data_IF_613218953479
#
_entry.id   IF_613218953479
#
_cell.length_a   1.000
_cell.length_b   1.000
_cell.length_c   1.000
_cell.angle_alpha   90.00
_cell.angle_beta   90.00
_cell.angle_gamma   90.00
#
_symmetry.space_group_name_H-M   'P 1'
#
loop_
_entity.id
_entity.type
_entity.pdbx_description
1 polymer ?
#
# COMPACT_ATOMS: atom_id res chain seq x y z
N UNK A 1 11.15 -30.74 4.51
CA UNK A 1 10.39 -30.26 5.67
C UNK A 1 10.63 -29.00 5.91
N UNK A 2 9.76 -28.39 6.05
CA UNK A 2 9.91 -26.68 5.90
C UNK A 2 10.83 -26.23 7.28
N UNK A 3 11.48 -25.06 7.14
CA UNK A 3 11.89 -24.60 8.49
C UNK A 3 10.88 -23.73 9.55
N UNK A 4 11.23 -23.46 10.35
CA UNK A 4 10.37 -22.62 11.14
C UNK A 4 10.50 -21.93 10.58
N UNK A 5 11.43 -20.63 9.93
CA UNK A 5 11.43 -19.67 9.28
C UNK A 5 10.52 -19.22 8.01
N UNK A 6 10.56 -20.49 7.12
CA UNK A 6 9.79 -20.29 5.53
C UNK A 6 8.36 -20.85 6.38
N UNK A 7 8.00 -21.25 7.89
CA UNK A 7 6.67 -21.52 8.60
C UNK A 7 6.09 -20.08 8.54
N UNK A 8 7.02 -19.52 9.55
CA UNK A 8 6.56 -17.77 9.59
C UNK A 8 6.76 -17.00 8.06
N UNK A 9 7.12 -16.88 7.53
CA UNK A 9 7.31 -16.20 5.83
C UNK A 9 6.29 -16.51 4.93
N UNK A 10 5.79 -17.90 5.11
CA UNK A 10 4.29 -18.24 4.48
C UNK A 10 3.27 -17.94 5.30
N UNK A 11 3.43 -17.71 6.95
CA UNK A 11 2.26 -17.35 7.81
C UNK A 11 1.40 -15.83 7.38
N UNK A 12 2.67 -14.74 7.07
CA UNK A 12 3.00 -12.99 6.65
C UNK A 12 1.95 -13.18 5.44
N UNK A 13 2.44 -13.86 4.27
CA UNK A 13 1.71 -13.57 3.33
C UNK A 13 0.20 -14.25 3.53
N UNK A 14 -0.13 -15.10 3.76
CA UNK A 14 -1.63 -16.23 3.95
C UNK A 14 -2.02 -15.09 4.77
N UNK A 15 -1.69 -14.72 6.18
CA UNK A 15 -2.22 -13.31 6.81
C UNK A 15 -3.37 -11.94 5.98
N UNK A 16 -2.16 -11.75 5.58
CA UNK A 16 -2.45 -11.25 4.12
C UNK A 16 -3.55 -11.29 3.38
N UNK A 17 -3.53 -12.34 2.65
CA UNK A 17 -4.04 -13.24 1.60
C UNK A 17 -5.38 -13.12 2.45
N UNK A 18 -5.49 -13.70 3.58
CA UNK A 18 -6.65 -13.96 4.38
C UNK A 18 -7.52 -12.61 4.77
N UNK A 19 -6.93 -11.40 5.45
CA UNK A 19 -7.33 -10.45 5.68
C UNK A 19 -8.02 -9.72 4.19
N UNK A 20 -6.82 -9.65 2.95
CA UNK A 20 -7.39 -9.53 1.66
C UNK A 20 -9.03 -10.18 1.11
N UNK A 21 -9.31 -11.57 1.76
CA UNK A 21 -10.33 -12.19 1.07
C UNK A 21 -11.54 -11.73 1.97
N UNK A 22 -11.19 -11.48 3.15
CA UNK A 22 -12.06 -10.73 3.85
C UNK A 22 -13.06 -9.35 4.10
N UNK A 23 -11.95 -8.67 2.89
CA UNK A 23 -11.84 -6.82 2.99
C UNK A 23 -11.17 -6.23 3.96
N UNK A 24 -10.91 -5.35 3.93
CA UNK A 24 -10.25 -4.14 4.79
C UNK A 24 -8.69 -4.20 4.71
N UNK A 25 -8.14 -4.27 3.69
CA UNK A 25 -6.77 -3.77 3.68
C UNK A 25 -6.34 -2.75 3.26
N UNK A 26 -4.96 -2.31 3.32
CA UNK A 26 -5.00 -1.38 2.65
C UNK A 26 -3.39 -1.09 2.79
N UNK A 27 -2.42 -0.26 1.65
CA UNK A 27 -1.01 -0.52 1.72
C UNK A 27 -1.02 1.34 2.02
N UNK A 28 -0.33 1.70 2.83
CA UNK A 28 0.02 2.62 3.15
C UNK A 28 1.76 2.97 3.33
N UNK A 29 2.14 4.24 2.79
CA UNK A 29 3.67 4.52 2.97
C UNK A 29 3.72 5.39 4.13
N UNK A 30 5.04 5.62 4.88
CA UNK A 30 5.22 6.60 5.48
C UNK A 30 6.51 7.41 4.96
N UNK A 31 7.04 7.07 3.22
CA UNK A 31 8.29 7.14 3.17
C UNK A 31 8.17 8.27 2.03
N UNK A 32 8.83 9.40 1.89
CA UNK A 32 9.12 10.08 0.85
C UNK A 32 10.13 9.93 -0.09
N UNK A 33 10.27 10.52 -1.64
CA UNK A 33 11.61 10.47 -2.38
C UNK A 33 12.56 11.97 -1.65
N UNK A 34 11.80 12.77 -1.52
CA UNK A 34 12.35 13.65 -0.94
C UNK A 34 13.02 13.97 0.59
N UNK A 35 13.38 12.87 1.03
CA UNK A 35 13.59 12.52 2.48
C UNK A 35 14.72 11.73 2.66
N UNK A 36 15.45 11.69 3.39
CA UNK A 36 16.57 10.96 3.91
C UNK A 36 16.19 9.53 4.62
N UNK A 37 16.88 8.26 4.45
CA UNK A 37 16.55 7.24 4.65
C UNK A 37 16.24 7.75 6.52
N UNK A 38 17.50 8.30 7.09
CA UNK A 38 16.60 8.75 8.89
C UNK A 38 15.43 9.01 8.69
N UNK A 39 15.27 10.23 7.94
CA UNK A 39 13.94 10.77 8.25
C UNK A 39 12.25 9.97 8.09
N UNK A 40 12.82 9.16 6.65
CA UNK A 40 12.14 7.94 6.24
C UNK A 40 11.89 6.89 7.47
N UNK A 41 12.93 6.44 8.31
CA UNK A 41 12.48 5.40 9.38
C UNK A 41 11.80 5.85 10.17
N UNK A 42 12.19 7.11 10.53
CA UNK A 42 11.63 7.92 11.71
C UNK A 42 9.80 7.83 11.17
N UNK A 43 9.73 8.55 10.15
CA UNK A 43 8.27 8.43 9.40
C UNK A 43 7.15 7.38 9.40
N UNK A 44 8.20 6.24 8.87
CA UNK A 44 7.48 4.93 9.26
C UNK A 44 7.17 4.60 10.73
N UNK A 45 7.89 4.57 11.78
CA UNK A 45 7.92 4.70 12.97
C UNK A 45 6.43 5.78 13.78
N UNK A 46 6.76 6.50 13.52
CA UNK A 46 4.97 7.63 13.72
C UNK A 46 3.95 6.92 12.79
N UNK A 47 3.98 6.30 11.48
CA UNK A 47 2.92 5.83 10.74
C UNK A 47 2.45 4.63 11.55
N UNK A 48 3.66 3.63 12.35
CA UNK A 48 3.17 2.34 12.81
C UNK A 48 1.75 3.21 14.45
N UNK A 49 2.76 4.26 14.84
CA UNK A 49 1.80 4.95 16.04
C UNK A 49 0.60 5.41 15.81
N UNK A 50 0.54 6.09 14.66
CA UNK A 50 -0.63 7.12 14.23
C UNK A 50 -1.92 6.05 13.33
N UNK A 51 -1.26 4.66 13.10
CA UNK A 51 -2.51 3.71 12.55
C UNK A 51 -2.99 2.93 14.00
N UNK A 52 -2.22 2.69 14.95
CA UNK A 52 -2.54 1.79 16.33
C UNK A 52 -3.58 3.07 17.05
N UNK A 53 -3.29 4.35 16.84
CA UNK A 53 -3.96 5.79 17.66
C UNK A 53 -5.39 5.36 17.02
N UNK A 54 -5.76 5.15 15.21
CA UNK A 54 -6.76 5.56 15.05
C UNK A 54 -7.68 4.32 15.49
N UNK A 55 -7.20 2.98 16.22
CA UNK A 55 -7.92 1.99 16.70
C UNK A 55 -7.38 0.54 15.50
N UNK A 56 -7.05 0.92 14.68
CA UNK A 56 -6.71 -0.01 13.76
C UNK A 56 -5.68 -1.20 14.26
N UNK A 57 -5.31 -2.32 13.87
CA UNK A 57 -4.62 -3.42 14.26
C UNK A 57 -3.58 -3.04 13.64
N UNK A 58 -2.21 -3.54 14.63
CA UNK A 58 -0.69 -2.90 14.05
C UNK A 58 -0.75 -3.49 12.34
N UNK A 59 -0.06 -2.64 11.77
CA UNK A 59 0.48 -3.15 10.41
C UNK A 59 1.72 -4.29 9.94
N UNK A 60 1.59 -4.77 9.23
CA UNK A 60 2.68 -5.58 8.60
C UNK A 60 3.45 -4.86 7.49
N UNK A 61 5.35 -4.82 7.70
CA UNK A 61 5.83 -3.94 7.34
C UNK A 61 6.21 -4.79 5.78
N UNK A 62 6.11 -4.38 4.83
CA UNK A 62 6.52 -4.59 3.41
C UNK A 62 7.29 -3.65 2.51
N UNK A 63 7.84 -3.85 1.30
CA UNK A 63 8.46 -3.16 0.57
C UNK A 63 7.37 -3.00 -0.91
N UNK A 64 7.20 -1.77 -1.41
CA UNK A 64 6.35 -1.78 -2.69
C UNK A 64 7.85 -1.77 -3.57
N UNK A 65 7.58 -2.04 -4.72
CA UNK A 65 8.53 -1.79 -5.59
C UNK A 65 7.86 -1.22 -7.21
N UNK A 66 7.71 -0.03 -7.85
CA UNK A 66 7.38 0.41 -8.96
C UNK A 66 8.22 0.61 -10.01
N UNK A 67 7.60 1.04 -10.79
CA UNK A 67 8.59 1.72 -11.99
C UNK A 67 8.14 3.33 -12.17
N UNK A 68 8.94 4.24 -12.03
CA UNK A 68 8.75 5.53 -11.85
C UNK A 68 9.48 6.23 -12.96
N UNK A 69 8.54 7.03 -13.73
CA UNK A 69 9.16 7.27 -15.41
C UNK A 69 9.28 8.93 -15.04
N UNK A 70 10.67 9.23 -15.38
CA UNK A 70 10.72 10.91 -14.94
C UNK A 70 9.88 11.27 -16.12
N UNK A 71 9.24 12.66 -16.05
CA UNK A 71 8.54 13.35 -16.81
C UNK A 71 9.07 13.82 -18.01
N UNK A 72 10.58 14.55 -17.51
CA UNK A 72 11.62 15.57 -18.45
C UNK A 72 12.75 14.67 -19.25
N UNK A 73 12.85 13.26 -18.91
CA UNK A 73 13.84 12.45 -19.49
C UNK A 73 13.48 11.32 -20.48
N UNK A 74 12.07 11.10 -19.69
CA UNK A 74 11.36 9.92 -20.20
C UNK A 74 12.08 8.48 -19.22
N UNK A 75 12.87 8.38 -18.78
CA UNK A 75 13.40 7.36 -18.17
C UNK A 75 13.36 6.58 -17.06
N UNK A 76 12.88 5.34 -17.41
CA UNK A 76 12.01 4.44 -16.10
C UNK A 76 13.10 4.08 -15.13
N UNK A 77 13.09 4.33 -13.70
CA UNK A 77 13.52 4.29 -12.72
C UNK A 77 12.74 3.46 -11.60
N UNK A 78 13.60 2.33 -11.32
CA UNK A 78 13.05 1.49 -10.14
C UNK A 78 12.60 2.10 -8.85
N UNK A 79 11.88 2.09 -8.07
CA UNK A 79 11.85 2.57 -6.69
C UNK A 79 11.42 1.59 -5.87
N UNK A 80 12.20 1.85 -5.04
CA UNK A 80 11.52 0.82 -3.75
C UNK A 80 10.98 1.38 -2.95
N UNK A 81 10.37 0.81 -2.38
CA UNK A 81 9.49 1.99 -0.77
C UNK A 81 9.42 0.78 -0.26
N UNK A 82 9.50 1.13 1.52
CA UNK A 82 8.97 0.93 2.99
C UNK A 82 7.16 0.94 2.79
N UNK A 83 6.42 0.14 2.75
CA UNK A 83 4.84 0.35 2.89
C UNK A 83 4.40 -0.07 4.36
N UNK A 84 3.12 0.20 4.42
CA UNK A 84 2.63 -0.76 5.47
C UNK A 84 1.02 -1.46 5.00
N UNK A 85 1.04 -2.54 5.35
CA UNK A 85 -0.14 -3.28 5.25
C UNK A 85 -0.98 -3.55 6.04
N UNK A 86 -1.73 -2.40 6.29
CA UNK A 86 -2.94 -2.43 7.62
C UNK A 86 -4.29 -3.02 7.61
N UNK A 87 -4.96 -3.62 8.14
CA UNK A 87 -6.24 -4.04 8.28
C UNK A 87 -7.52 -3.49 9.10
N UNK A 88 -8.60 -3.37 8.41
CA UNK A 88 -9.70 -3.00 9.36
C UNK A 88 -10.16 -3.52 10.79
N UNK A 89 -9.48 -4.43 11.02
CA UNK A 89 -9.61 -5.03 12.31
C UNK A 89 -11.36 -5.06 12.45
N UNK A 90 -11.88 -4.39 14.11
CA UNK A 90 -12.88 -4.35 13.79
C UNK A 90 -13.94 -3.41 12.98
N UNK A 91 -13.43 -2.73 12.94
CA UNK A 91 -13.97 -1.29 12.05
C UNK A 91 -14.84 -1.56 10.83
N UNK A 92 -15.47 -0.79 10.80
CA UNK A 92 -16.17 -0.56 9.43
C UNK A 92 -15.87 -0.56 7.96
N UNK A 93 -15.93 -0.71 7.04
CA UNK A 93 -15.39 -1.05 5.76
C UNK A 93 -15.30 1.64 5.15
N UNK A 94 -16.32 2.01 5.65
CA UNK A 94 -16.68 3.32 5.35
C UNK A 94 -15.53 3.74 6.34
N UNK A 95 -15.31 3.97 7.85
CA UNK A 95 -14.71 4.30 8.61
C UNK A 95 -13.09 3.94 7.99
N UNK A 96 -12.70 2.50 8.02
CA UNK A 96 -11.71 2.46 7.55
C UNK A 96 -11.43 3.19 6.46
N UNK A 97 -11.74 3.11 5.49
CA UNK A 97 -11.31 3.93 3.94
C UNK A 97 -11.40 5.61 4.80
N UNK A 98 -11.92 6.20 5.36
CA UNK A 98 -11.64 6.98 5.73
C UNK A 98 -10.54 7.76 6.70
N UNK A 99 -10.24 6.82 7.67
CA UNK A 99 -8.84 6.71 8.65
C UNK A 99 -7.68 6.73 7.53
N UNK A 100 -7.84 5.42 6.35
CA UNK A 100 -6.64 5.24 5.74
C UNK A 100 -6.46 6.07 5.21
N UNK A 101 -7.26 7.07 3.90
CA UNK A 101 -7.51 8.14 3.41
C UNK A 101 -6.33 9.26 4.33
N UNK A 102 -6.87 9.93 5.28
CA UNK A 102 -5.98 10.71 6.27
C UNK A 102 -5.06 10.34 6.74
N UNK A 103 -4.55 9.04 6.56
CA UNK A 103 -3.60 8.43 7.00
C UNK A 103 -2.45 8.78 5.75
N UNK A 104 -2.81 9.04 4.56
CA UNK A 104 -2.27 8.74 3.46
C UNK A 104 -2.12 10.30 2.94
N UNK A 105 -2.92 11.33 3.46
CA UNK A 105 -2.75 12.83 3.47
C UNK A 105 -1.77 13.35 4.46
N UNK A 106 -1.92 12.46 5.98
CA UNK A 106 -0.82 13.23 6.50
C UNK A 106 0.70 12.60 6.24
N UNK A 107 0.73 11.87 5.78
CA UNK A 107 2.13 11.24 5.15
C UNK A 107 2.80 12.00 3.72
N UNK A 108 1.87 12.74 3.44
CA UNK A 108 2.08 13.49 1.90
C UNK A 108 1.76 12.47 0.40
N UNK A 109 1.24 11.34 1.19
CA UNK A 109 1.08 10.46 -0.06
C UNK A 109 0.15 10.66 -0.85
N UNK A 110 0.13 10.72 -2.63
CA UNK A 110 -0.99 11.31 -3.73
C UNK A 110 -2.01 9.86 -3.39
N UNK A 111 -1.87 9.46 -3.33
CA UNK A 111 -2.76 8.20 -3.13
C UNK A 111 -2.39 7.25 -2.18
N UNK A 112 -3.22 6.07 -1.97
CA UNK A 112 -3.07 4.81 -1.29
C UNK A 112 -4.18 3.96 -2.03
N UNK A 113 -3.26 2.37 -1.34
CA UNK A 113 -4.16 1.33 -2.17
C UNK A 113 -4.90 1.33 -0.97
N UNK A 114 -6.63 0.64 -1.38
CA UNK A 114 -7.61 0.37 -0.26
C UNK A 114 -8.27 -0.83 -1.29
N UNK A 115 -8.02 -2.11 -0.34
CA UNK A 115 -8.91 -3.26 -0.67
C UNK A 115 -10.30 -3.69 0.35
N UNK A 116 -11.83 -3.11 0.42
CA UNK A 116 -12.57 -3.55 1.02
C UNK A 116 -13.34 -4.90 0.38
N UNK A 117 -13.42 -5.09 -0.74
CA UNK A 117 -14.16 -6.41 -1.22
C UNK A 117 -12.61 -7.31 -1.92
N UNK A 118 -13.27 -8.08 -2.82
CA UNK A 118 -11.99 -8.92 -3.69
C UNK A 118 -11.24 -7.99 -4.09
N UNK A 119 -11.37 -6.87 -4.69
CA UNK A 119 -10.80 -6.08 -5.98
C UNK A 119 -9.88 -5.17 -5.25
N UNK A 120 -8.33 -4.75 -5.81
CA UNK A 120 -7.98 -3.11 -4.93
C UNK A 120 -8.14 -2.14 -5.50
N UNK A 121 -8.46 -0.94 -5.31
CA UNK A 121 -8.71 0.39 -5.93
C UNK A 121 -6.97 1.36 -5.01
N UNK A 122 -6.42 2.13 -6.09
CA UNK A 122 -6.07 3.06 -5.52
C UNK A 122 -6.81 4.40 -5.41
N UNK A 123 -6.90 5.13 -4.48
CA UNK A 123 -7.85 5.61 -4.35
C UNK A 123 -6.63 7.06 -3.86
N UNK A 124 -7.30 8.27 -4.67
CA UNK A 124 -6.66 10.11 -4.31
C UNK A 124 -6.90 9.92 -2.71
N UNK A 125 -5.49 11.09 -2.06
CA UNK A 125 -5.70 11.53 -1.12
C UNK A 125 -6.12 12.64 -1.15
N UNK A 126 -5.46 13.26 -2.10
CA UNK A 126 -5.89 14.84 -2.19
C UNK A 126 -6.23 15.15 -3.86
N UNK A 127 -6.68 15.89 -4.27
CA UNK A 127 -6.59 16.61 -5.71
C UNK A 127 -5.71 16.46 -6.58
N UNK A 128 -5.77 15.74 -7.36
CA UNK A 128 -5.03 15.56 -8.11
C UNK A 128 -3.96 14.82 -8.28
N UNK A 129 -4.29 14.08 -6.82
CA UNK A 129 -3.27 13.03 -6.26
C UNK A 129 -2.57 11.59 -7.36
N UNK A 130 -3.76 11.44 -8.03
CA UNK A 130 -3.76 10.48 -9.86
C UNK A 130 -3.88 10.66 -10.73
N UNK A 131 -3.53 12.18 -10.72
CA UNK A 131 -3.53 12.78 -12.42
C UNK A 131 -4.99 13.79 -12.78
N UNK A 132 -5.29 14.17 -14.28
CA UNK A 132 -6.49 14.14 -14.92
C UNK A 132 -7.06 12.86 -15.58
N UNK A 133 -8.13 13.02 -15.92
CA UNK A 133 -8.59 12.08 -17.49
C UNK A 133 -8.47 12.79 -18.41
N UNK A 134 -8.82 12.14 -19.42
CA UNK A 134 -9.02 12.85 -21.26
C UNK A 134 -9.60 14.12 -20.89
N UNK A 135 -10.58 14.00 -19.85
CA UNK A 135 -11.38 15.63 -20.24
C UNK A 135 -10.83 16.52 -18.99
N UNK A 136 -9.45 16.45 -18.77
CA UNK A 136 -9.02 17.53 -18.13
C UNK A 136 -9.76 17.15 -15.71
N UNK A 137 -10.28 15.80 -15.65
CA UNK A 137 -11.16 16.01 -14.85
C UNK A 137 -10.02 14.93 -13.75
N UNK A 138 -10.00 15.54 -12.22
CA UNK A 138 -9.15 14.94 -11.75
C UNK A 138 -9.46 13.49 -10.97
N UNK A 139 -8.55 12.38 -11.26
CA UNK A 139 -9.13 11.16 -11.06
C UNK A 139 -8.87 10.74 -9.44
N UNK A 140 -9.88 10.44 -9.12
CA UNK A 140 -10.22 9.86 -7.79
C UNK A 140 -9.85 8.65 -7.19
N UNK A 141 -9.93 7.76 -8.23
CA UNK A 141 -9.68 6.43 -8.26
C UNK A 141 -9.60 5.47 -9.36
N UNK A 142 -8.54 4.37 -9.09
CA UNK A 142 -8.15 4.06 -10.06
C UNK A 142 -8.23 2.32 -9.60
N UNK A 143 -8.93 1.36 -10.83
CA UNK A 143 -8.81 -0.17 -10.12
C UNK A 143 -7.40 -0.62 -10.40
N UNK A 144 -6.89 -1.54 -9.50
CA UNK A 144 -5.65 -1.78 -9.39
C UNK A 144 -6.29 -3.72 -9.26
N UNK A 145 -6.80 -4.39 -9.50
CA UNK A 145 -7.56 -5.66 -9.79
C UNK A 145 -7.54 -6.20 -8.53
N UNK A 146 -7.39 -7.37 -8.73
CA UNK A 146 -7.48 -8.86 -7.95
C UNK A 146 -5.87 -8.69 -6.80
N UNK A 147 -5.97 -9.20 -5.83
CA UNK A 147 -5.11 -9.46 -5.44
C UNK A 147 -4.39 -10.93 -5.63
N UNK A 148 -3.17 -11.27 -6.14
CA UNK A 148 -2.56 -12.48 -6.72
C UNK A 148 -1.74 -12.50 -5.53
N UNK A 149 -1.04 -13.47 -4.80
CA UNK A 149 -0.11 -14.04 -4.00
C UNK A 149 1.34 -14.60 -4.66
N UNK A 150 2.45 -14.31 -4.61
CA UNK A 150 3.34 -14.82 -5.63
C UNK A 150 3.44 -14.50 -6.73
N UNK A 151 2.91 -13.35 -7.00
CA UNK A 151 2.96 -12.79 -8.28
C UNK A 151 3.46 -11.43 -8.52
N UNK A 152 4.20 -11.27 -9.40
CA UNK A 152 4.89 -9.77 -9.91
C UNK A 152 3.65 -8.64 -10.91
N UNK A 153 4.19 -7.94 -10.90
CA UNK A 153 3.26 -6.65 -11.80
C UNK A 153 4.41 -5.89 -12.51
N UNK A 154 3.97 -5.45 -14.04
CA UNK A 154 4.66 -4.56 -14.17
C UNK A 154 4.70 -3.08 -13.82
N UNK A 155 3.16 -3.02 -13.48
CA UNK A 155 2.54 -1.63 -12.61
C UNK A 155 3.07 -1.25 -11.28
N UNK A 156 3.92 -2.60 -10.65
CA UNK A 156 4.33 -2.59 -9.26
C UNK A 156 4.04 -4.17 -8.50
N UNK A 157 4.79 -3.99 -7.48
CA UNK A 157 4.51 -4.97 -6.46
C UNK A 157 5.00 -4.86 -5.51
N UNK A 158 4.40 -5.69 -4.21
CA UNK A 158 4.68 -5.85 -2.94
C UNK A 158 5.43 -6.84 -2.22
N UNK A 159 6.65 -6.68 -1.43
CA UNK A 159 7.67 -7.44 -1.49
C UNK A 159 7.32 -7.90 0.34
N UNK A 160 6.93 -8.90 1.22
CA UNK A 160 6.86 -9.09 2.19
C UNK A 160 7.60 -10.15 2.54
N UNK A 161 9.29 -10.19 3.40
CA UNK A 161 10.09 -11.16 3.51
C UNK A 161 10.57 -11.78 1.83
N UNK A 162 10.61 -12.55 1.61
CA UNK A 162 10.80 -12.98 0.39
C UNK A 162 9.93 -13.10 -0.30
N UNK A 163 9.02 -13.03 -0.22
CA UNK A 163 7.46 -13.75 -0.72
C UNK A 163 6.94 -12.20 -1.79
N UNK A 164 6.25 -12.05 -2.92
CA UNK A 164 5.78 -11.13 -3.36
C UNK A 164 4.23 -11.27 -3.46
N UNK A 165 3.42 -10.27 -3.74
CA UNK A 165 2.11 -10.19 -4.24
C UNK A 165 2.00 -8.76 -4.78
N UNK A 166 0.79 -9.01 -6.03
CA UNK A 166 0.67 -7.86 -6.64
C UNK A 166 -0.78 -7.50 -6.96
N UNK A 167 -1.46 -6.28 -7.52
CA UNK A 167 -2.85 -6.58 -7.89
C UNK A 167 -2.89 -6.35 -9.44
N UNK A 168 -3.59 -7.33 -10.22
CA UNK A 168 -4.15 -7.39 -11.04
C UNK A 168 -5.00 -7.18 -11.46
N UNK A 169 -5.89 -6.39 -12.86
CA UNK A 169 -6.97 -6.45 -13.42
C UNK A 169 -7.18 -7.99 -13.83
#
# INVERSE_FOLDING_TARGET
>A
MKTFKEFLDESSLSRIKSKSDKGGMAVISGSRGDKSKKENKARGKQLDRDIKGKGLPGATKVSGRWDEKDDDTGKTTKVKEKSHVVTSGKKGKRKFKKDVKKLGKKYGQDAVLIQTKKTGTVSATRKGGLGKDSQGRNVKRIKAGKFKPNQTSPEGDTQVKKKTFAYKK
#
